data_IF_878999025253
#
_entry.id   IF_878999025253
#
_cell.length_a   1.000
_cell.length_b   1.000
_cell.length_c   1.000
_cell.angle_alpha   90.00
_cell.angle_beta   90.00
_cell.angle_gamma   90.00
#
_symmetry.space_group_name_H-M   'P 1'
#
loop_
_entity.id
_entity.type
_entity.pdbx_description
1 polymer ?
#
# COMPACT_ATOMS: atom_id res chain seq x y z
N UNK A 1 2.08 21.81 3.40
CA UNK A 1 0.70 20.66 4.28
C UNK A 1 1.54 19.37 4.21
N UNK A 2 1.59 19.46 5.77
CA UNK A 2 2.59 17.70 6.11
C UNK A 2 0.92 17.24 6.99
N UNK A 3 -0.22 17.77 6.93
CA UNK A 3 -1.50 17.26 7.55
C UNK A 3 -2.36 16.83 6.90
N UNK A 4 -3.74 16.46 7.11
CA UNK A 4 -4.28 15.47 6.06
C UNK A 4 -5.29 16.44 5.30
N UNK A 5 -5.01 18.16 4.99
CA UNK A 5 -5.30 18.26 4.15
C UNK A 5 -4.65 18.07 2.75
N UNK A 6 -3.36 17.66 3.06
CA UNK A 6 -2.83 17.39 1.80
C UNK A 6 -3.10 15.71 0.56
N UNK A 7 -3.68 15.32 1.25
CA UNK A 7 -4.94 14.07 1.01
C UNK A 7 -5.60 14.91 0.34
N UNK A 8 -6.63 15.42 0.61
CA UNK A 8 -7.54 16.23 0.06
C UNK A 8 -7.44 17.12 -1.10
N UNK A 9 -6.12 17.51 -1.12
CA UNK A 9 -5.39 18.23 -2.16
C UNK A 9 -5.16 17.47 -4.11
N UNK A 10 -4.97 16.30 -3.68
CA UNK A 10 -4.32 15.22 -4.63
C UNK A 10 -5.45 14.78 -5.03
N UNK A 11 -6.44 14.63 -3.90
CA UNK A 11 -7.64 13.57 -4.18
C UNK A 11 -8.70 14.07 -3.94
N UNK A 12 -9.34 15.11 -4.44
CA UNK A 12 -10.74 16.40 -4.42
C UNK A 12 -11.81 15.57 -3.93
N UNK A 13 -11.92 14.55 -4.36
CA UNK A 13 -13.47 13.86 -4.72
C UNK A 13 -13.58 12.70 -3.43
N UNK A 14 -12.89 13.16 -2.47
CA UNK A 14 -12.94 12.08 -1.33
C UNK A 14 -14.78 12.76 -0.65
N UNK A 15 -15.26 11.39 0.11
CA UNK A 15 -16.63 12.02 0.51
C UNK A 15 -16.23 12.25 2.20
N UNK A 16 -17.42 12.70 2.81
CA UNK A 16 -16.75 13.23 4.40
C UNK A 16 -16.51 12.23 5.01
N UNK A 17 -17.03 11.04 4.90
CA UNK A 17 -16.07 9.97 5.79
C UNK A 17 -14.75 9.71 5.53
N UNK A 18 -14.13 9.77 4.01
CA UNK A 18 -13.37 9.33 4.35
C UNK A 18 -11.85 10.35 4.35
N UNK A 19 -12.90 11.67 4.13
CA UNK A 19 -12.05 12.81 5.02
C UNK A 19 -11.86 12.70 6.47
N UNK A 20 -12.62 12.25 6.98
CA UNK A 20 -12.79 12.40 8.60
C UNK A 20 -11.84 10.77 9.13
N UNK A 21 -11.85 9.95 8.34
CA UNK A 21 -10.90 8.61 8.65
C UNK A 21 -9.21 9.31 8.23
N UNK A 22 -9.55 9.96 6.94
CA UNK A 22 -7.41 10.00 6.64
C UNK A 22 -7.20 10.98 8.15
N UNK A 23 -7.99 12.09 8.31
CA UNK A 23 -7.54 12.79 9.72
C UNK A 23 -7.37 12.41 10.69
N UNK A 24 -8.39 11.25 11.12
CA UNK A 24 -7.94 10.20 12.82
C UNK A 24 -6.62 9.78 12.68
N UNK A 25 -6.26 9.20 11.45
CA UNK A 25 -4.88 8.39 11.28
C UNK A 25 -3.77 9.53 11.58
N UNK A 26 -3.55 10.60 11.85
CA UNK A 26 -2.34 11.42 12.26
C UNK A 26 -2.54 10.98 13.86
N UNK A 27 -3.36 11.49 14.47
CA UNK A 27 -3.48 11.39 16.22
C UNK A 27 -3.44 9.54 16.20
N UNK A 28 -3.89 8.91 15.18
CA UNK A 28 -4.30 7.41 16.22
C UNK A 28 -2.53 6.56 15.95
N UNK A 29 -1.49 7.02 14.70
CA UNK A 29 -0.29 6.38 14.62
C UNK A 29 0.63 7.08 14.96
N UNK A 30 0.81 8.47 15.99
CA UNK A 30 1.48 9.01 16.97
C UNK A 30 1.28 8.32 18.26
N UNK A 31 -0.14 8.00 18.64
CA UNK A 31 -0.04 7.02 19.93
C UNK A 31 -0.19 5.70 19.80
N UNK A 32 0.18 5.20 18.81
CA UNK A 32 0.52 3.52 19.12
C UNK A 32 1.78 3.41 18.41
N UNK A 33 2.33 4.18 17.84
CA UNK A 33 3.87 3.91 17.62
C UNK A 33 4.74 4.31 19.09
N UNK A 34 4.03 4.99 20.03
CA UNK A 34 4.51 5.19 21.37
C UNK A 34 4.99 3.60 21.78
N UNK A 35 3.50 2.86 21.70
CA UNK A 35 3.89 1.55 22.19
C UNK A 35 4.15 0.52 21.11
N UNK A 36 4.16 0.17 20.18
CA UNK A 36 4.63 -0.31 18.94
C UNK A 36 5.18 0.64 18.17
N UNK A 37 6.61 0.47 17.74
CA UNK A 37 7.30 1.01 16.79
C UNK A 37 7.12 0.66 15.20
N UNK A 38 6.08 1.27 14.73
CA UNK A 38 5.44 1.04 13.13
C UNK A 38 5.83 1.63 12.43
N UNK A 39 6.42 3.08 12.74
CA UNK A 39 6.91 4.19 12.43
C UNK A 39 8.36 4.41 12.67
N UNK A 40 9.07 5.16 11.93
CA UNK A 40 11.07 5.68 12.63
C UNK A 40 10.24 6.94 13.26
N UNK A 41 10.92 7.10 14.59
CA UNK A 41 10.74 8.26 15.31
C UNK A 41 10.79 9.76 14.00
N UNK A 42 11.47 9.31 13.66
CA UNK A 42 12.12 10.27 12.72
C UNK A 42 11.14 10.99 11.56
N UNK A 43 10.14 10.20 11.33
CA UNK A 43 9.03 9.66 9.77
C UNK A 43 7.43 10.14 10.31
N UNK A 44 7.52 10.29 11.89
CA UNK A 44 6.12 10.14 12.33
C UNK A 44 5.37 11.35 12.21
N UNK A 45 6.68 12.72 12.54
CA UNK A 45 5.69 14.26 11.75
C UNK A 45 5.51 14.71 10.35
N UNK A 46 6.10 13.05 9.62
CA UNK A 46 5.66 13.14 7.91
C UNK A 46 5.18 12.11 7.75
N UNK A 47 4.08 11.84 8.67
CA UNK A 47 2.99 10.64 8.22
C UNK A 47 2.58 11.09 6.95
N UNK A 48 1.84 12.37 6.82
CA UNK A 48 0.72 12.35 5.69
C UNK A 48 1.49 12.24 4.16
N UNK A 49 2.46 12.87 4.36
CA UNK A 49 3.45 12.61 2.68
C UNK A 49 4.35 11.22 2.57
N UNK A 50 4.97 10.92 3.69
CA UNK A 50 5.91 10.09 3.11
C UNK A 50 4.80 8.26 3.52
N UNK A 51 4.30 8.18 3.95
CA UNK A 51 3.39 6.90 4.78
C UNK A 51 2.24 6.92 3.84
N UNK A 52 1.51 8.14 4.11
CA UNK A 52 -0.42 7.99 3.72
C UNK A 52 -0.13 8.22 2.11
N UNK A 53 0.73 9.79 1.48
CA UNK A 53 0.29 10.07 0.54
C UNK A 53 0.93 8.92 -0.64
N UNK A 54 2.20 8.44 0.26
CA UNK A 54 2.84 7.52 -0.75
C UNK A 54 2.05 6.28 -1.08
N UNK A 55 1.62 6.00 0.12
CA UNK A 55 0.64 4.87 -0.31
C UNK A 55 -0.70 5.04 -1.45
N UNK A 56 -1.02 6.46 -1.59
CA UNK A 56 -2.01 6.38 -2.10
C UNK A 56 -1.79 6.69 -3.57
N UNK A 57 0.24 6.85 -4.03
CA UNK A 57 0.09 6.90 -5.44
C UNK A 57 -0.25 5.77 -5.80
N UNK A 58 -0.65 4.51 -5.43
CA UNK A 58 -0.71 3.48 -6.41
C UNK A 58 -2.24 3.74 -7.13
N UNK A 59 -2.95 4.85 -5.95
CA UNK A 59 -4.26 5.25 -6.99
C UNK A 59 -3.84 6.20 -8.24
N UNK A 60 -3.03 6.72 -8.37
CA UNK A 60 -2.95 7.59 -9.65
C UNK A 60 -2.19 6.34 -11.12
N UNK A 61 -2.01 5.50 -10.78
CA UNK A 61 -1.52 4.59 -11.58
C UNK A 61 -2.90 3.40 -11.99
N UNK A 62 -3.67 2.99 -10.91
CA UNK A 62 -5.14 1.97 -10.91
C UNK A 62 -6.08 2.34 -10.35
N UNK A 63 -7.33 2.38 -10.60
CA UNK A 63 -8.46 2.63 -10.29
C UNK A 63 -8.87 1.17 -9.77
N UNK A 64 -9.52 0.92 -8.45
CA UNK A 64 -9.48 -0.67 -7.80
C UNK A 64 -11.15 -0.70 -8.15
N UNK A 65 -11.59 -1.36 -8.82
CA UNK A 65 -13.35 -2.15 -9.32
C UNK A 65 -13.84 -2.54 -8.18
N UNK A 66 -15.06 -1.85 -7.70
CA UNK A 66 -16.00 -2.69 -6.81
C UNK A 66 -15.72 -4.36 -6.56
N UNK A 67 -15.65 -4.83 -5.67
CA UNK A 67 -15.35 -6.26 -5.57
C UNK A 67 -14.08 -6.26 -5.71
N UNK A 68 -12.91 -5.87 -5.88
CA UNK A 68 -11.50 -6.30 -6.14
C UNK A 68 -10.99 -6.95 -5.04
N UNK A 69 -10.18 -7.62 -4.99
CA UNK A 69 -9.21 -8.03 -4.07
C UNK A 69 -7.87 -7.80 -4.02
N UNK A 70 -7.18 -7.05 -3.08
CA UNK A 70 -6.03 -6.68 -3.02
C UNK A 70 -5.15 -7.17 -1.78
N UNK A 71 -4.02 -7.87 -1.81
CA UNK A 71 -3.22 -8.49 -0.73
C UNK A 71 -1.93 -7.28 -0.24
N UNK A 72 -2.21 -6.90 0.70
CA UNK A 72 -1.29 -6.20 0.88
C UNK A 72 0.09 -6.76 1.98
N UNK A 73 1.52 -7.30 1.17
CA UNK A 73 2.45 -8.33 1.66
C UNK A 73 3.23 -6.98 2.38
N UNK A 74 3.78 -7.58 3.83
CA UNK A 74 4.46 -6.81 4.78
C UNK A 74 3.73 -5.44 4.88
N UNK A 75 2.33 -5.68 5.44
CA UNK A 75 1.68 -4.22 5.75
C UNK A 75 2.48 -3.54 6.72
N UNK A 76 3.42 -3.74 7.66
CA UNK A 76 3.66 -3.17 8.58
C UNK A 76 3.21 -2.64 9.63
N UNK A 77 3.13 -1.07 10.01
CA UNK A 77 1.82 -0.60 10.15
C UNK A 77 0.58 -0.28 9.77
N UNK A 78 0.01 -0.91 8.30
CA UNK A 78 -1.03 -1.01 7.07
C UNK A 78 -0.84 0.26 6.07
N UNK A 79 0.92 -0.47 6.00
CA UNK A 79 0.72 1.08 4.49
C UNK A 79 1.54 -0.36 3.78
N UNK A 80 0.97 -0.31 2.05
CA UNK A 80 0.22 0.80 1.93
C UNK A 80 -1.36 0.60 1.89
N UNK A 81 -1.86 -0.72 2.61
CA UNK A 81 -3.42 -1.26 2.91
C UNK A 81 -4.32 -0.31 3.28
N UNK A 82 -4.43 0.19 4.39
CA UNK A 82 -5.05 1.12 4.94
C UNK A 82 -5.15 2.40 4.06
N UNK A 83 -4.31 3.33 3.44
CA UNK A 83 -5.16 4.50 2.89
C UNK A 83 -5.72 4.02 1.67
N UNK A 84 -5.09 2.87 1.30
CA UNK A 84 -5.92 2.02 -0.42
C UNK A 84 -7.39 2.04 0.11
N UNK A 85 -7.58 1.10 1.58
CA UNK A 85 -8.41 0.80 1.61
C UNK A 85 -9.52 1.62 1.76
N UNK A 86 -9.26 3.09 2.63
CA UNK A 86 -9.97 4.12 2.69
C UNK A 86 -10.75 4.76 1.40
N UNK A 87 -9.65 4.86 0.50
CA UNK A 87 -9.81 5.84 -0.83
C UNK A 87 -10.89 4.58 -1.61
N UNK A 88 -10.57 3.17 -1.53
CA UNK A 88 -11.21 2.59 -2.41
C UNK A 88 -12.48 1.41 -1.19
N UNK A 89 -13.52 1.81 -0.69
CA UNK A 89 -14.10 1.33 0.24
C UNK A 89 -15.01 0.02 -0.66
N UNK A 90 -15.53 -0.18 -1.89
CA UNK A 90 -15.85 -1.04 -2.51
C UNK A 90 -15.48 -2.09 -3.05
N UNK A 91 -13.66 -2.14 -2.48
CA UNK A 91 -12.90 -3.44 -2.65
C UNK A 91 -12.22 -4.02 -1.18
N UNK A 92 -11.95 -5.02 -1.26
CA UNK A 92 -11.44 -5.85 -0.45
C UNK A 92 -10.18 -6.19 -0.46
N UNK A 93 -9.62 -6.00 0.92
CA UNK A 93 -8.16 -5.65 0.83
C UNK A 93 -7.37 -6.64 2.68
N UNK A 94 -6.93 -7.50 1.88
CA UNK A 94 -6.56 -8.82 2.80
C UNK A 94 -4.75 -7.61 3.26
N UNK A 95 -4.32 -7.51 4.66
CA UNK A 95 -3.19 -6.86 4.78
C UNK A 95 -2.91 -8.10 5.80
N UNK A 96 -1.15 -8.42 5.26
CA UNK A 96 -0.45 -9.17 6.07
C UNK A 96 0.63 -9.08 6.38
N UNK A 97 1.43 -9.57 7.83
CA UNK A 97 3.13 -9.33 8.42
C UNK A 97 3.10 -10.48 9.01
N UNK A 98 4.22 -10.65 9.43
CA UNK A 98 4.92 -12.15 9.86
C UNK A 98 4.71 -11.82 11.35
N UNK A 99 5.03 -10.47 12.12
CA UNK A 99 5.44 -9.63 12.93
C UNK A 99 3.56 -9.63 13.54
N UNK A 100 3.44 -10.29 14.67
CA UNK A 100 1.61 -10.14 15.41
C UNK A 100 1.35 -8.94 15.90
N UNK A 101 2.40 -8.12 16.42
CA UNK A 101 2.14 -6.39 17.05
C UNK A 101 1.88 -5.37 16.07
N UNK A 102 2.53 -5.95 15.01
CA UNK A 102 1.80 -4.84 14.00
C UNK A 102 1.11 -5.19 13.19
N UNK A 103 0.30 -6.56 13.51
CA UNK A 103 -1.07 -6.78 12.78
C UNK A 103 -1.81 -6.19 13.68
N UNK A 104 -1.55 -6.17 15.32
CA UNK A 104 -2.47 -5.73 16.08
C UNK A 104 -2.51 -3.96 15.99
N UNK A 105 -1.58 -3.49 15.69
CA UNK A 105 -1.85 -1.85 15.49
C UNK A 105 -2.54 -1.87 14.38
N UNK A 106 -2.51 -2.34 12.71
CA UNK A 106 -3.57 -2.59 12.18
C UNK A 106 -4.70 -2.68 12.29
N UNK A 107 -5.02 -3.71 12.97
CA UNK A 107 -6.70 -4.11 13.93
C UNK A 107 -7.03 -2.92 14.27
N UNK A 108 -6.49 -2.17 15.05
CA UNK A 108 -6.90 -1.10 16.49
C UNK A 108 -7.13 -0.04 15.74
N UNK A 109 -6.35 0.53 14.48
CA UNK A 109 -6.26 1.67 13.81
C UNK A 109 -7.47 1.65 12.79
N UNK A 110 -7.42 0.23 12.34
CA UNK A 110 -8.87 -0.08 11.34
C UNK A 110 -10.43 0.13 11.89
N UNK A 111 -10.23 -0.34 13.09
CA UNK A 111 -11.42 -0.87 14.28
C UNK A 111 -11.65 0.61 14.84
N UNK A 112 -10.68 1.90 15.21
CA UNK A 112 -10.66 2.95 15.12
C UNK A 112 -11.59 4.32 14.64
N UNK A 113 -11.24 3.73 13.07
CA UNK A 113 -11.56 4.62 12.22
C UNK A 113 -13.13 3.89 10.78
N UNK A 114 -13.64 3.21 11.36
CA UNK A 114 -14.46 2.08 11.13
C UNK A 114 -14.76 1.79 9.76
N UNK A 115 -13.36 0.82 9.73
CA UNK A 115 -12.69 0.51 8.34
C UNK A 115 -13.11 -1.03 8.22
N UNK A 116 -14.19 -0.97 7.18
CA UNK A 116 -14.89 -2.77 7.29
C UNK A 116 -14.63 -3.43 6.19
N UNK A 117 -13.90 -2.80 4.95
CA UNK A 117 -12.84 -3.38 4.19
C UNK A 117 -11.90 -4.06 4.49
N UNK A 118 -11.04 -4.05 5.50
CA UNK A 118 -9.70 -4.83 5.50
C UNK A 118 -10.31 -6.11 6.49
N UNK A 119 -9.39 -7.11 6.34
CA UNK A 119 -9.25 -8.60 6.58
C UNK A 119 -7.29 -8.26 6.97
N UNK A 120 -6.96 -8.54 8.28
CA UNK A 120 -5.60 -8.37 9.10
C UNK A 120 -5.19 -9.82 9.73
N UNK A 121 -4.13 -10.36 9.37
CA UNK A 121 -3.42 -11.76 9.37
C UNK A 121 -2.13 -11.56 9.54
N UNK A 122 -1.64 -12.08 10.75
CA UNK A 122 -0.47 -12.75 11.34
C UNK A 122 -0.04 -13.90 10.45
N UNK A 123 0.80 -13.91 9.05
CA UNK A 123 0.77 -14.75 7.85
C UNK A 123 2.29 -14.48 7.18
N UNK A 124 2.80 -15.40 7.04
CA UNK A 124 3.29 -15.30 5.83
C UNK A 124 3.26 -15.60 4.71
N UNK A 125 3.60 -14.42 3.64
CA UNK A 125 2.27 -14.58 2.25
C UNK A 125 2.34 -15.97 1.25
N UNK A 126 4.29 -16.57 1.69
CA UNK A 126 3.67 -17.71 0.64
C UNK A 126 2.89 -19.10 0.96
N UNK A 127 2.59 -18.38 2.40
CA UNK A 127 1.99 -20.08 3.46
C UNK A 127 -0.02 -19.27 2.83
N UNK A 128 0.09 -18.33 2.02
CA UNK A 128 -1.49 -17.90 2.09
C UNK A 128 -2.10 -18.76 0.58
N UNK A 129 -3.32 -19.19 0.47
CA UNK A 129 -4.19 -20.46 -0.20
C UNK A 129 -5.13 -19.56 -0.99
N UNK A 130 -5.35 -18.19 -0.71
CA UNK A 130 -6.52 -17.43 -1.66
C UNK A 130 -5.30 -16.51 -2.88
N UNK A 131 -6.11 -16.47 -4.01
CA UNK A 131 -5.63 -15.66 -4.62
C UNK A 131 -6.52 -14.10 -4.94
N UNK A 132 -5.82 -13.06 -5.40
CA UNK A 132 -6.27 -11.43 -5.32
C UNK A 132 -5.85 -11.29 -6.81
N UNK A 133 -6.54 -9.93 -6.76
CA UNK A 133 -6.29 -9.19 -8.48
C UNK A 133 -5.28 -8.73 -8.19
N UNK A 134 -4.96 -8.02 -7.41
CA UNK A 134 -3.70 -7.26 -7.07
C UNK A 134 -2.56 -7.25 -5.54
N UNK A 135 -1.52 -7.24 -5.61
CA UNK A 135 -0.65 -7.69 -4.63
C UNK A 135 -0.35 -5.94 -4.42
N UNK A 136 -0.13 -5.47 -3.22
CA UNK A 136 0.67 -3.87 -3.13
C UNK A 136 1.97 -4.29 -2.34
N UNK A 137 2.96 -3.46 -2.14
CA UNK A 137 3.68 -3.74 -0.81
C UNK A 137 4.35 -2.79 -1.07
N UNK A 138 5.30 -2.41 0.08
CA UNK A 138 6.13 -1.31 0.20
C UNK A 138 7.84 -1.85 1.18
N UNK A 139 8.67 -1.49 0.19
CA UNK A 139 10.05 -1.97 0.53
C UNK A 139 10.91 -2.90 1.69
N UNK A 140 9.85 -3.78 1.23
CA UNK A 140 10.05 -5.54 2.18
C UNK A 140 11.44 -5.98 1.80
N UNK A 141 11.29 -6.44 0.09
CA UNK A 141 12.61 -6.91 -0.12
C UNK A 141 12.79 -6.86 -1.38
N UNK A 142 13.64 -7.72 -1.98
CA UNK A 142 14.32 -7.11 -3.54
C UNK A 142 12.93 -7.70 -4.52
N UNK A 143 12.67 -7.66 -5.44
CA UNK A 143 11.77 -7.88 -6.91
C UNK A 143 11.63 -9.33 -7.09
N UNK A 144 12.64 -9.82 -7.25
CA UNK A 144 13.18 -11.49 -7.01
C UNK A 144 12.66 -12.38 -6.22
N UNK A 145 12.95 -11.77 -5.27
CA UNK A 145 12.35 -12.59 -4.16
C UNK A 145 10.99 -12.19 -3.90
N UNK A 146 10.38 -11.48 -3.49
CA UNK A 146 9.12 -11.27 -3.49
C UNK A 146 8.56 -11.68 -4.75
N UNK A 147 8.95 -11.25 -5.99
CA UNK A 147 8.05 -12.12 -6.70
C UNK A 147 8.13 -13.72 -6.40
N UNK A 148 9.06 -14.35 -5.68
CA UNK A 148 9.54 -15.68 -5.81
C UNK A 148 7.85 -15.79 -4.48
N UNK A 149 7.77 -15.25 -3.32
CA UNK A 149 6.69 -15.34 -2.41
C UNK A 149 4.82 -15.28 -3.07
N UNK A 150 4.83 -14.71 -3.84
CA UNK A 150 3.53 -14.16 -4.17
C UNK A 150 2.86 -14.44 -5.97
N UNK A 151 3.80 -14.82 -6.86
CA UNK A 151 3.91 -14.98 -8.06
C UNK A 151 1.96 -15.99 -8.23
N UNK A 152 2.09 -16.76 -7.61
CA UNK A 152 0.75 -17.93 -7.30
C UNK A 152 -0.29 -17.72 -7.00
N UNK A 153 0.17 -16.18 -6.18
CA UNK A 153 -1.20 -15.71 -5.29
C UNK A 153 -2.06 -14.72 -6.14
N UNK A 154 -1.86 -14.35 -7.54
CA UNK A 154 -2.21 -13.42 -8.11
C UNK A 154 -3.54 -14.35 -9.05
N UNK A 155 -4.85 -13.46 -9.49
CA UNK A 155 -5.47 -14.49 -10.00
C UNK A 155 -4.87 -14.27 -11.64
N UNK A 156 -5.45 -15.06 -12.41
CA UNK A 156 -4.71 -15.24 -14.16
C UNK A 156 -5.89 -14.41 -14.67
N UNK A 157 -7.37 -13.84 -14.45
CA UNK A 157 -8.26 -13.03 -15.39
C UNK A 157 -8.16 -11.92 -14.61
N UNK A 158 -7.86 -10.77 -15.35
CA UNK A 158 -8.20 -9.48 -14.90
C UNK A 158 -9.21 -8.80 -15.56
N UNK A 159 -10.34 -8.05 -14.66
CA UNK A 159 -11.33 -7.39 -14.92
C UNK A 159 -10.74 -5.55 -14.67
N UNK A 160 -10.03 -5.41 -14.90
CA UNK A 160 -9.23 -4.11 -14.47
C UNK A 160 -8.76 -3.36 -16.28
N UNK A 161 -8.14 -2.29 -15.98
CA UNK A 161 -7.86 -1.90 -17.65
C UNK A 161 -6.00 -2.17 -17.46
N UNK A 162 -5.16 -2.37 -16.18
CA UNK A 162 -4.20 -3.22 -15.99
C UNK A 162 -4.21 -4.50 -16.13
N UNK A 163 -3.76 -5.38 -16.51
CA UNK A 163 -3.47 -6.80 -16.03
C UNK A 163 -3.37 -6.97 -14.61
N UNK A 164 -3.82 -8.10 -13.86
CA UNK A 164 -3.69 -8.19 -12.47
C UNK A 164 -2.33 -8.71 -12.52
N UNK A 165 -1.38 -8.27 -11.02
CA UNK A 165 -0.18 -8.14 -10.85
C UNK A 165 0.05 -7.26 -9.49
N UNK A 166 1.24 -6.94 -9.50
CA UNK A 166 2.13 -6.30 -8.30
C UNK A 166 2.47 -4.76 -8.61
N UNK A 167 1.77 -3.68 -7.53
CA UNK A 167 1.98 -2.61 -7.41
C UNK A 167 2.79 -2.40 -6.35
N UNK A 168 4.36 -2.30 -6.79
CA UNK A 168 5.69 -2.08 -5.73
C UNK A 168 6.00 -0.68 -5.41
N UNK A 169 5.94 -0.23 -4.26
CA UNK A 169 6.19 1.44 -3.55
C UNK A 169 7.62 0.95 -3.40
N UNK A 170 8.78 1.77 -4.09
CA UNK A 170 10.12 1.76 -4.22
C UNK A 170 10.77 3.02 -4.31
N UNK A 171 11.94 2.70 -4.10
CA UNK A 171 12.80 4.33 -4.61
C UNK A 171 14.07 3.60 -4.49
N UNK A 172 14.85 5.05 -5.27
CA UNK A 172 16.39 4.58 -5.41
C UNK A 172 16.33 4.15 -6.72
N UNK A 173 17.93 3.98 -7.13
CA UNK A 173 18.35 3.07 -8.72
C UNK A 173 17.45 1.93 -8.77
N UNK A 174 16.85 1.28 -9.81
CA UNK A 174 16.19 -0.06 -9.48
C UNK A 174 16.44 -1.20 -10.64
N UNK A 175 17.64 -0.81 -11.47
CA UNK A 175 17.75 -0.91 -12.78
C UNK A 175 18.42 -2.55 -12.73
N UNK A 176 19.38 -2.29 -11.67
CA UNK A 176 20.13 -3.83 -11.00
C UNK A 176 19.02 -4.81 -10.50
N UNK A 177 18.21 -4.53 -10.14
CA UNK A 177 17.24 -5.25 -9.07
C UNK A 177 16.01 -5.88 -9.97
N UNK A 178 15.55 -4.80 -11.21
CA UNK A 178 14.83 -5.17 -12.21
C UNK A 178 15.43 -6.04 -13.06
N UNK A 179 16.58 -5.97 -13.65
CA UNK A 179 17.14 -6.34 -14.83
C UNK A 179 17.68 -8.26 -13.94
N UNK A 180 17.57 -8.49 -12.55
CA UNK A 180 17.91 -9.84 -12.29
C UNK A 180 16.32 -10.31 -12.03
N UNK A 181 15.37 -9.54 -11.98
CA UNK A 181 13.82 -10.00 -12.34
C UNK A 181 13.61 -10.79 -13.81
N UNK A 182 14.39 -10.71 -14.61
CA UNK A 182 13.81 -10.78 -16.36
C UNK A 182 12.20 -11.00 -16.70
N UNK A 183 11.35 -10.20 -16.28
CA UNK A 183 9.94 -9.67 -16.60
C UNK A 183 10.33 -8.69 -16.95
N UNK A 184 8.72 -8.53 -17.65
CA UNK A 184 8.22 -7.30 -17.98
C UNK A 184 7.56 -6.52 -16.78
N UNK A 185 8.18 -5.36 -16.96
CA UNK A 185 7.72 -4.57 -16.04
C UNK A 185 7.70 -3.20 -16.44
N UNK A 186 6.29 -2.00 -15.95
CA UNK A 186 6.94 -0.62 -15.68
C UNK A 186 7.12 0.06 -14.31
N UNK A 187 7.79 0.79 -14.98
CA UNK A 187 7.81 2.20 -13.61
C UNK A 187 7.41 3.01 -13.65
N UNK A 188 6.82 3.60 -12.86
CA UNK A 188 6.35 5.20 -12.62
C UNK A 188 6.80 6.14 -12.05
N UNK A 189 7.69 6.99 -12.29
CA UNK A 189 8.43 8.06 -11.34
C UNK A 189 7.26 9.12 -10.14
N UNK A 190 7.15 8.93 -8.93
CA UNK A 190 6.21 9.06 -8.65
C UNK A 190 6.27 11.35 -8.69
N UNK A 191 6.94 11.70 -9.26
CA UNK A 191 7.24 12.89 -9.26
C UNK A 191 6.44 13.50 -10.49
N UNK A 192 6.07 12.80 -11.44
CA UNK A 192 4.55 12.53 -12.03
C UNK A 192 3.39 12.91 -11.53
N UNK A 193 3.25 12.65 -10.38
CA UNK A 193 1.87 12.55 -9.35
C UNK A 193 2.14 13.82 -8.69
N UNK A 194 3.21 13.96 -7.71
CA UNK A 194 3.59 14.68 -6.60
C UNK A 194 4.54 15.85 -7.05
N UNK A 195 4.41 17.22 -6.16
CA UNK A 195 5.61 17.85 -5.88
C UNK A 195 6.49 17.93 -4.92
N UNK A 196 6.05 17.14 -4.02
CA UNK A 196 6.64 17.05 -2.52
C UNK A 196 8.20 16.56 -2.84
N UNK A 197 9.57 17.11 -2.12
CA UNK A 197 11.01 16.63 -2.63
C UNK A 197 11.19 14.80 -2.17
N UNK A 198 10.19 14.40 -1.21
CA UNK A 198 10.25 13.11 -1.00
C UNK A 198 9.71 12.01 -1.92
N UNK A 199 9.63 12.79 -3.23
CA UNK A 199 8.63 11.73 -4.17
C UNK A 199 9.95 12.15 -5.69
N UNK A 200 10.94 12.39 -5.31
CA UNK A 200 12.10 12.81 -6.33
C UNK A 200 13.05 11.36 -6.59
N UNK A 201 12.64 10.24 -5.49
CA UNK A 201 13.40 9.43 -5.46
C UNK A 201 12.27 8.07 -5.72
N UNK A 202 11.01 8.64 -5.77
CA UNK A 202 10.05 7.34 -5.41
C UNK A 202 9.43 7.13 -6.77
N UNK A 203 9.49 5.53 -6.85
CA UNK A 203 8.91 5.01 -7.82
C UNK A 203 7.92 4.14 -7.33
N UNK A 204 6.83 2.80 -8.46
CA UNK A 204 5.69 1.99 -8.36
C UNK A 204 6.71 1.32 -9.65
N UNK A 205 6.61 0.04 -8.90
CA UNK A 205 6.93 -0.89 -9.61
C UNK A 205 5.70 -1.83 -10.42
N UNK A 206 5.28 -1.54 -11.52
CA UNK A 206 4.09 -2.31 -11.99
C UNK A 206 4.81 -3.68 -12.62
N UNK A 207 3.99 -5.08 -11.98
CA UNK A 207 4.79 -5.94 -12.61
C UNK A 207 3.43 -6.53 -13.01
N UNK A 208 2.85 -7.03 -14.26
CA UNK A 208 1.92 -7.93 -14.36
C UNK A 208 2.70 -9.75 -14.26
N UNK A 209 1.93 -10.69 -13.82
CA UNK A 209 1.83 -12.10 -13.31
C UNK A 209 2.28 -12.63 -14.31
N UNK A 210 1.13 -12.22 -15.52
CA UNK A 210 0.45 -13.29 -16.58
C UNK A 210 0.70 -12.28 -17.51
N UNK A 211 1.33 -12.47 -18.62
CA UNK A 211 1.29 -12.30 -20.29
C UNK A 211 0.63 -13.13 -21.02
#
# INVERSE_FOLDING_TARGET
LQDAAIISHYFPNLSDKQKKQFAQLGPLYKEWNEKINVISRKDIDNLYVNHILHSLAIAKVIQFKPGATILDVGTGGGFPGIPLAILFPESEFHLVDSIGKKITVVKEITGAIELDNINADQIRAEQLKYKYDFVVSRAVTRMKEFYGWINTKVKSHSSHDLDNGILYLKGGDLEEEMDELKKRYKLYDLTEFFKEDFFETKKIVYLPVFN
#
